data_IF_251549423870
#
_entry.id   IF_251549423870
#
_cell.length_a   1.000
_cell.length_b   1.000
_cell.length_c   1.000
_cell.angle_alpha   90.00
_cell.angle_beta   90.00
_cell.angle_gamma   90.00
#
_symmetry.space_group_name_H-M   'P 1'
#
loop_
_entity.id
_entity.type
_entity.pdbx_description
1 polymer ?
#
# COMPACT_ATOMS: atom_id res chain seq x y z
N UNK A 1 5.20 7.45 4.23
CA UNK A 1 5.40 6.24 4.10
C UNK A 1 6.45 5.74 3.25
N UNK A 2 8.37 5.89 3.82
CA UNK A 2 9.26 5.69 3.34
C UNK A 2 9.79 4.76 4.30
N UNK A 3 10.00 3.88 4.93
CA UNK A 3 10.39 2.64 6.14
C UNK A 3 11.20 2.05 5.04
N UNK A 4 12.68 1.84 5.13
CA UNK A 4 13.60 1.10 4.44
C UNK A 4 13.57 -0.53 5.37
N UNK A 5 12.48 -0.95 6.12
CA UNK A 5 12.57 -1.65 6.08
C UNK A 5 12.58 -3.00 5.70
N UNK A 6 13.57 -3.94 5.92
CA UNK A 6 13.78 -5.30 5.90
C UNK A 6 12.68 -6.43 6.04
N UNK A 7 11.45 -6.16 5.55
CA UNK A 7 10.57 -7.08 5.70
C UNK A 7 10.88 -8.93 5.10
N UNK A 8 11.84 -9.03 4.36
CA UNK A 8 11.80 -10.16 3.55
C UNK A 8 12.75 -11.12 4.33
N UNK A 9 13.96 -10.82 5.17
CA UNK A 9 14.99 -11.55 5.98
C UNK A 9 14.64 -12.55 6.78
N UNK A 10 13.15 -12.33 7.02
CA UNK A 10 13.13 -13.82 8.10
C UNK A 10 11.45 -13.58 8.21
N UNK A 11 11.31 -15.48 7.93
CA UNK A 11 9.94 -15.68 7.93
C UNK A 11 9.08 -14.98 8.98
N UNK A 12 7.97 -15.10 8.33
CA UNK A 12 7.06 -13.85 8.87
C UNK A 12 6.65 -12.53 9.59
N UNK A 13 8.38 -11.74 8.85
CA UNK A 13 8.35 -10.47 8.83
C UNK A 13 7.70 -9.65 7.90
N UNK A 14 6.91 -10.20 6.93
CA UNK A 14 6.11 -9.63 6.17
C UNK A 14 4.72 -9.48 6.92
N UNK A 15 4.32 -10.11 7.56
CA UNK A 15 3.12 -9.58 8.12
C UNK A 15 3.15 -8.15 9.00
N UNK A 16 4.53 -8.24 9.71
CA UNK A 16 4.82 -6.88 10.38
C UNK A 16 5.00 -5.84 9.44
N UNK A 17 4.87 -5.50 7.68
CA UNK A 17 4.75 -4.49 7.00
C UNK A 17 3.93 -3.83 6.97
N UNK A 18 3.40 -2.58 6.97
CA UNK A 18 2.00 -2.13 7.16
C UNK A 18 1.57 -2.17 5.64
N UNK A 19 -0.14 -2.53 6.10
CA UNK A 19 -1.09 -2.89 4.53
C UNK A 19 -0.29 -1.90 3.61
N UNK A 20 -0.31 -1.24 3.74
CA UNK A 20 -0.71 0.12 2.52
C UNK A 20 0.59 -0.11 1.81
N UNK A 21 1.56 -0.60 2.21
CA UNK A 21 3.31 -0.66 1.66
C UNK A 21 2.93 -2.18 1.17
N UNK A 22 2.01 -3.30 1.48
CA UNK A 22 2.17 -4.17 0.75
C UNK A 22 1.54 -4.21 -0.44
N UNK A 23 0.18 -3.24 -0.39
CA UNK A 23 -0.50 -2.91 -1.87
C UNK A 23 -0.05 -1.82 -2.59
N UNK A 24 1.56 -0.69 -2.08
CA UNK A 24 1.67 -0.12 -2.75
C UNK A 24 3.18 -1.38 -3.64
N UNK A 25 3.57 -2.14 -3.12
CA UNK A 25 4.42 -3.33 -3.65
C UNK A 25 3.63 -4.50 -4.69
N UNK A 26 2.38 -4.39 -4.69
CA UNK A 26 1.74 -5.46 -5.54
C UNK A 26 1.06 -4.32 -6.66
N UNK A 27 0.94 -3.13 -6.63
CA UNK A 27 0.57 -2.00 -7.94
C UNK A 27 2.31 -2.40 -8.58
N UNK A 28 3.30 -2.32 -8.00
CA UNK A 28 4.82 -2.06 -8.54
C UNK A 28 5.19 -3.61 -9.50
N UNK A 29 4.52 -4.93 -9.20
CA UNK A 29 4.78 -6.05 -9.68
C UNK A 29 5.10 -6.60 -11.39
N UNK A 30 4.39 -5.34 -12.05
CA UNK A 30 4.86 -5.64 -13.73
C UNK A 30 5.83 -4.49 -14.01
N UNK A 31 6.63 -5.02 -14.87
CA UNK A 31 8.10 -4.67 -15.20
C UNK A 31 8.58 -3.19 -15.73
N UNK A 32 7.10 -2.74 -16.22
CA UNK A 32 6.88 -1.28 -16.03
C UNK A 32 7.02 -0.15 -15.12
N UNK A 33 6.32 -0.76 -14.50
CA UNK A 33 6.31 -0.29 -12.45
C UNK A 33 7.25 -0.59 -11.76
N UNK A 34 8.28 -0.91 -12.02
CA UNK A 34 8.92 -1.43 -11.30
C UNK A 34 9.74 -0.41 -10.95
N UNK A 35 10.49 -0.39 -9.50
CA UNK A 35 11.14 0.89 -9.10
C UNK A 35 10.38 2.09 -8.97
N UNK A 36 8.80 2.56 -9.35
CA UNK A 36 8.03 3.42 -9.52
C UNK A 36 7.39 3.95 -8.10
N UNK A 37 8.07 3.60 -7.15
CA UNK A 37 7.31 3.83 -5.41
C UNK A 37 6.43 4.79 -5.52
N UNK A 38 7.16 5.91 -5.83
CA UNK A 38 6.55 7.98 -6.07
C UNK A 38 5.39 7.31 -6.55
N UNK A 39 4.98 6.74 -7.64
CA UNK A 39 3.60 6.93 -8.25
C UNK A 39 3.08 6.50 -7.66
N UNK A 40 3.50 5.05 -7.33
CA UNK A 40 2.41 4.09 -6.30
C UNK A 40 1.79 4.58 -5.23
N UNK A 41 2.38 5.48 -4.52
CA UNK A 41 1.96 6.03 -3.24
C UNK A 41 1.23 7.21 -3.61
N UNK A 42 1.37 7.91 -4.81
CA UNK A 42 0.23 8.42 -4.99
C UNK A 42 -0.90 8.35 -5.65
N UNK A 43 -1.01 7.50 -6.29
CA UNK A 43 -2.29 6.66 -6.81
C UNK A 43 -3.22 6.15 -5.77
N UNK A 44 -2.10 5.67 -4.56
CA UNK A 44 -3.35 5.11 -3.52
C UNK A 44 -3.55 6.01 -2.58
N UNK A 45 -3.18 7.26 -2.38
CA UNK A 45 -3.39 8.71 -2.09
C UNK A 45 -4.75 8.88 -2.64
N UNK A 46 -4.72 9.23 -3.84
CA UNK A 46 -5.54 9.60 -4.22
C UNK A 46 -6.77 8.84 -4.69
N UNK A 47 -6.75 7.33 -4.15
CA UNK A 47 -7.97 6.18 -4.21
C UNK A 47 -8.23 6.54 -2.87
N UNK A 48 -7.41 6.42 -1.88
CA UNK A 48 -8.32 6.59 -0.19
C UNK A 48 -9.00 8.13 -0.54
N UNK A 49 -8.41 8.70 -0.65
CA UNK A 49 -9.28 10.65 -1.02
C UNK A 49 -10.43 9.97 -1.60
N UNK A 50 -10.76 8.97 -2.92
CA UNK A 50 -12.20 9.25 -3.51
C UNK A 50 -13.00 8.08 -2.46
N UNK A 51 -12.70 7.31 -1.88
CA UNK A 51 -13.22 5.90 -0.77
C UNK A 51 -13.37 7.47 0.16
N UNK A 52 -12.89 8.40 0.93
CA UNK A 52 -13.26 9.25 2.03
C UNK A 52 -14.53 9.84 1.58
N UNK A 53 -14.43 10.53 0.32
CA UNK A 53 -15.28 11.30 -0.63
C UNK A 53 -16.43 10.52 -0.61
N UNK A 54 -16.19 9.17 -0.92
CA UNK A 54 -17.81 8.56 -1.27
C UNK A 54 -18.19 7.38 0.13
N UNK A 55 -17.66 7.33 1.01
CA UNK A 55 -18.12 6.74 2.00
C UNK A 55 -18.09 7.43 3.59
N UNK A 56 -17.99 8.34 3.45
CA UNK A 56 -17.70 9.07 5.01
C UNK A 56 -17.14 8.41 6.09
N UNK A 57 -16.46 7.27 5.33
CA UNK A 57 -15.65 6.87 6.74
C UNK A 57 -13.68 6.76 6.64
N UNK A 58 -13.27 6.17 7.68
CA UNK A 58 -11.88 6.67 7.76
C UNK A 58 -11.20 5.34 6.70
N UNK A 59 -10.99 6.09 5.59
CA UNK A 59 -10.23 5.34 4.35
C UNK A 59 -8.75 3.83 5.04
N UNK A 60 -8.78 4.17 6.12
CA UNK A 60 -7.66 2.70 6.31
C UNK A 60 -8.24 1.67 7.13
N UNK A 61 -9.85 1.85 7.52
CA UNK A 61 -10.57 0.96 8.06
C UNK A 61 -11.41 -0.02 7.18
N UNK A 62 -11.63 1.06 5.27
CA UNK A 62 -11.93 -0.18 4.62
C UNK A 62 -10.93 -0.84 3.90
N UNK A 63 -9.36 -0.56 3.99
CA UNK A 63 -8.16 -1.54 3.48
C UNK A 63 -8.30 -2.69 3.63
N UNK A 64 -8.67 -3.18 4.96
CA UNK A 64 -8.63 -4.44 5.67
C UNK A 64 -9.15 -5.24 4.94
N UNK A 65 -10.59 -5.08 5.00
CA UNK A 65 -11.45 -5.88 4.22
C UNK A 65 -11.23 -6.18 3.15
N UNK A 66 -10.58 -5.70 2.15
CA UNK A 66 -9.89 -6.42 0.86
C UNK A 66 -8.85 -6.99 0.54
N UNK A 67 -8.17 -7.88 1.90
CA UNK A 67 -6.94 -9.15 2.01
C UNK A 67 -7.88 -10.24 2.95
#
# INVERSE_FOLDING_TARGET
>A
MNTAGRYLVKRFRKAQCPIVKRLAHSLMMHGRNNGKKLIAVSIIKHAMEIVYLLTDQNPIQSLPMLL
#
